data_IF_879959474415
#
_entry.id   IF_879959474415
#
_cell.length_a   1.000
_cell.length_b   1.000
_cell.length_c   1.000
_cell.angle_alpha   90.00
_cell.angle_beta   90.00
_cell.angle_gamma   90.00
#
_symmetry.space_group_name_H-M   'P 1'
#
loop_
_entity.id
_entity.type
_entity.pdbx_description
1 polymer ?
#
# COMPACT_ATOMS: atom_id res chain seq x y z
N UNK A 1 -17.01 -9.56 0.10
CA UNK A 1 -16.51 -8.88 -0.29
C UNK A 1 -15.10 -9.18 -1.01
N UNK A 2 -14.84 -8.40 -1.73
CA UNK A 2 -13.73 -8.17 -2.77
C UNK A 2 -13.10 -7.15 -3.11
N UNK A 3 -11.40 -7.11 -2.23
CA UNK A 3 -10.54 -5.67 -2.56
C UNK A 3 -9.99 -5.68 -3.93
N UNK A 4 -10.34 -4.26 -4.37
CA UNK A 4 -9.67 -4.05 -5.63
C UNK A 4 -8.49 -2.91 -5.63
N UNK A 5 -8.07 -2.28 -4.81
CA UNK A 5 -7.17 -1.74 -4.51
C UNK A 5 -6.53 -0.88 -2.96
N UNK A 6 -5.57 -0.78 -2.77
CA UNK A 6 -4.52 -0.39 -1.73
C UNK A 6 -3.69 0.41 -1.81
N UNK A 7 -3.89 1.58 -0.82
CA UNK A 7 -2.83 2.56 -0.48
C UNK A 7 -2.28 2.06 0.78
N UNK A 8 -0.74 2.83 1.24
CA UNK A 8 -0.46 2.37 2.04
C UNK A 8 1.14 3.40 2.23
N UNK A 9 0.80 3.75 3.26
CA UNK A 9 1.86 5.26 2.82
C UNK A 9 3.37 4.30 4.25
N UNK A 10 4.31 4.83 4.30
CA UNK A 10 5.43 4.25 5.32
C UNK A 10 6.38 5.65 5.34
N UNK A 11 7.47 5.51 5.77
CA UNK A 11 8.20 6.74 6.21
C UNK A 11 9.71 6.37 5.85
N UNK A 12 10.74 6.39 5.11
CA UNK A 12 12.35 5.90 5.02
C UNK A 12 12.96 7.14 5.59
N UNK A 13 13.54 6.56 6.54
CA UNK A 13 14.25 7.53 8.20
C UNK A 13 15.34 8.31 7.42
N UNK A 14 15.06 8.88 6.21
CA UNK A 14 16.12 9.71 5.51
C UNK A 14 15.63 11.21 4.89
N UNK A 15 16.20 12.04 4.49
CA UNK A 15 15.82 12.77 3.40
C UNK A 15 16.68 12.70 2.04
N UNK A 16 15.74 12.15 0.78
CA UNK A 16 16.24 11.85 -0.36
C UNK A 16 16.46 12.53 -1.19
N UNK A 17 17.81 13.27 -2.14
CA UNK A 17 17.68 13.51 -3.14
C UNK A 17 16.98 12.87 -4.73
N UNK A 18 15.86 13.34 -5.02
CA UNK A 18 15.65 12.84 -5.59
C UNK A 18 15.95 12.92 -7.09
N UNK A 19 16.36 14.40 -7.52
CA UNK A 19 17.53 14.01 -8.98
C UNK A 19 18.50 13.22 -8.87
N UNK A 20 19.40 13.22 -7.84
CA UNK A 20 20.49 11.99 -8.21
C UNK A 20 19.65 10.62 -8.17
N UNK A 21 18.80 10.37 -7.48
CA UNK A 21 18.01 8.90 -7.35
C UNK A 21 17.69 8.67 -8.48
N UNK A 22 16.90 9.10 -9.57
CA UNK A 22 15.91 8.76 -10.28
C UNK A 22 16.96 7.90 -11.54
N UNK A 23 17.71 8.63 -11.73
CA UNK A 23 19.21 8.10 -12.15
C UNK A 23 19.23 6.46 -12.31
N UNK A 24 19.10 6.18 -10.77
CA UNK A 24 19.62 4.50 -10.27
C UNK A 24 18.33 3.78 -10.52
N UNK A 25 17.17 4.17 -10.82
CA UNK A 25 16.11 2.84 -11.47
C UNK A 25 15.36 3.39 -13.00
N UNK A 26 15.57 2.33 -13.37
CA UNK A 26 15.61 2.18 -14.76
C UNK A 26 13.79 2.15 -15.10
N UNK A 27 12.92 1.64 -13.91
CA UNK A 27 11.27 1.61 -14.00
C UNK A 27 10.98 3.03 -13.57
N UNK A 28 11.33 4.42 -13.38
CA UNK A 28 10.77 5.24 -12.51
C UNK A 28 10.32 6.25 -13.56
N UNK A 29 9.34 7.64 -13.33
CA UNK A 29 9.09 8.79 -13.89
C UNK A 29 9.17 9.43 -12.74
N UNK A 30 10.20 10.63 -12.63
CA UNK A 30 10.22 11.82 -12.27
C UNK A 30 10.69 13.04 -12.89
N UNK A 31 9.09 13.83 -12.66
CA UNK A 31 9.11 15.08 -13.07
C UNK A 31 8.86 16.25 -12.03
N UNK A 32 9.44 16.76 -11.41
CA UNK A 32 9.26 17.93 -10.25
C UNK A 32 8.37 19.00 -10.67
N UNK A 33 7.81 19.50 -11.85
CA UNK A 33 7.54 20.21 -12.28
C UNK A 33 6.23 19.84 -12.83
N UNK A 34 5.27 18.59 -12.36
CA UNK A 34 4.23 17.77 -12.53
C UNK A 34 3.73 16.97 -11.17
N UNK A 35 5.19 16.62 -10.54
CA UNK A 35 4.90 16.22 -9.48
C UNK A 35 5.82 15.95 -8.05
N UNK A 36 5.82 16.47 -7.53
CA UNK A 36 7.02 16.66 -7.08
C UNK A 36 7.15 15.16 -5.88
N UNK A 37 7.16 13.92 -6.70
CA UNK A 37 7.98 12.79 -6.29
C UNK A 37 8.12 12.10 -7.29
N UNK A 38 8.83 11.05 -7.16
CA UNK A 38 9.61 9.84 -7.89
C UNK A 38 9.06 8.84 -7.58
N UNK A 39 8.34 8.11 -8.86
CA UNK A 39 7.15 7.42 -9.28
C UNK A 39 7.99 5.94 -9.34
N UNK A 40 7.88 4.81 -9.01
CA UNK A 40 8.68 4.00 -9.12
C UNK A 40 7.51 2.46 -9.63
N UNK A 41 7.99 1.95 -10.57
CA UNK A 41 6.98 0.51 -11.10
C UNK A 41 7.79 -0.57 -10.32
N UNK A 42 7.30 -1.20 -9.46
CA UNK A 42 7.90 -2.46 -8.55
C UNK A 42 7.31 -3.51 -9.27
N UNK A 43 7.86 -4.51 -9.76
CA UNK A 43 7.00 -5.96 -10.16
C UNK A 43 7.54 -6.78 -8.85
N UNK A 44 7.00 -7.38 -8.59
CA UNK A 44 7.05 -8.45 -7.26
C UNK A 44 6.30 -9.81 -8.20
N UNK A 45 6.76 -10.71 -7.60
CA UNK A 45 6.40 -11.49 -7.46
C UNK A 45 5.30 -12.74 -6.90
N UNK A 46 4.15 -13.58 -7.74
CA UNK A 46 3.24 -14.41 -6.73
C UNK A 46 4.02 -15.27 -5.36
N UNK A 47 5.46 -15.64 -6.36
CA UNK A 47 5.94 -16.67 -5.86
C UNK A 47 6.65 -16.47 -4.06
N UNK A 48 7.01 -14.56 -4.27
CA UNK A 48 7.27 -13.86 -3.23
C UNK A 48 6.47 -13.63 -2.21
N UNK A 49 5.20 -13.05 -2.94
CA UNK A 49 4.29 -12.92 -1.86
C UNK A 49 3.75 -14.13 -0.92
N UNK A 50 3.23 -15.35 -1.64
CA UNK A 50 3.31 -16.71 -0.57
C UNK A 50 4.27 -16.63 0.09
N UNK A 51 5.70 -16.59 -0.17
CA UNK A 51 7.16 -16.90 0.95
C UNK A 51 6.66 -15.88 1.76
N UNK A 52 6.30 -14.77 1.68
CA UNK A 52 6.58 -13.81 2.91
C UNK A 52 5.02 -13.63 3.68
N UNK A 53 4.04 -14.37 3.05
CA UNK A 53 3.26 -15.04 3.84
C UNK A 53 2.98 -16.25 4.62
N UNK A 54 3.46 -17.07 4.34
CA UNK A 54 4.19 -18.06 5.17
C UNK A 54 5.36 -17.39 6.42
N UNK A 55 6.03 -16.97 5.83
CA UNK A 55 7.10 -16.13 6.76
C UNK A 55 6.06 -15.67 8.08
N UNK A 56 5.30 -14.84 7.30
CA UNK A 56 4.26 -14.12 8.70
C UNK A 56 3.80 -15.05 9.46
N UNK A 57 3.26 -16.06 9.26
CA UNK A 57 2.85 -17.29 9.63
C UNK A 57 3.39 -17.78 10.83
N UNK A 58 4.36 -18.40 10.34
CA UNK A 58 5.19 -18.64 11.20
C UNK A 58 6.22 -17.84 12.58
N UNK A 59 6.14 -16.97 11.97
CA UNK A 59 6.71 -15.80 12.69
C UNK A 59 5.51 -15.49 14.24
N UNK A 60 4.26 -15.52 13.83
CA UNK A 60 2.89 -15.01 14.48
C UNK A 60 2.50 -16.13 15.55
N UNK A 61 2.88 -17.64 14.83
CA UNK A 61 2.95 -18.85 16.28
C UNK A 61 4.06 -18.91 17.11
N UNK A 62 5.19 -18.35 16.98
CA UNK A 62 5.76 -17.81 18.08
C UNK A 62 5.68 -17.16 19.57
N UNK A 63 4.51 -16.32 19.73
CA UNK A 63 4.31 -15.20 20.53
C UNK A 63 3.16 -15.76 20.80
N UNK A 64 3.09 -16.75 21.10
CA UNK A 64 1.70 -17.00 22.08
C UNK A 64 2.40 -18.31 22.87
N UNK A 65 2.96 -18.26 23.04
CA UNK A 65 3.81 -19.38 24.20
C UNK A 65 4.09 -19.21 25.31
N UNK A 66 3.63 -19.57 26.32
CA UNK A 66 3.46 -19.37 27.80
C UNK A 66 5.03 -19.08 28.62
N UNK A 67 4.99 -17.83 29.07
CA UNK A 67 6.54 -17.60 29.98
C UNK A 67 5.81 -18.36 31.29
N UNK A 68 6.36 -19.66 31.28
CA UNK A 68 6.46 -20.13 33.21
C UNK A 68 7.91 -19.91 33.72
N UNK A 69 7.75 -19.06 34.34
CA UNK A 69 8.73 -18.49 34.70
C UNK A 69 9.63 -20.50 36.17
N UNK A 70 11.05 -20.66 35.52
CA UNK A 70 11.23 -21.44 36.55
C UNK A 70 12.98 -21.44 36.45
N UNK A 71 13.04 -20.85 37.94
CA UNK A 71 14.66 -20.19 38.37
C UNK A 71 15.05 -21.20 38.29
N UNK A 72 16.77 -21.22 38.33
CA UNK A 72 17.56 -21.84 38.85
C UNK A 72 18.59 -21.66 38.28
N UNK A 73 19.95 -20.70 39.04
CA UNK A 73 21.23 -21.12 39.32
C UNK A 73 22.24 -21.79 38.46
N UNK A 74 23.45 -20.94 38.71
CA UNK A 74 25.30 -21.29 39.01
C UNK A 74 25.66 -22.08 37.87
N UNK A 75 26.49 -21.18 37.40
CA UNK A 75 28.26 -21.74 36.61
C UNK A 75 28.99 -20.54 36.50
N UNK A 76 29.97 -19.81 37.43
CA UNK A 76 31.07 -18.99 36.99
C UNK A 76 32.08 -20.05 35.96
N UNK A 77 33.02 -19.43 35.09
CA UNK A 77 34.40 -19.13 35.34
C UNK A 77 34.93 -18.76 33.96
N UNK A 78 36.06 -18.21 34.48
CA UNK A 78 36.78 -17.38 34.01
C UNK A 78 38.10 -16.50 32.64
N UNK A 79 38.43 -15.64 32.18
CA UNK A 79 39.35 -15.46 31.69
C UNK A 79 39.75 -15.45 30.51
N UNK A 80 40.59 -14.32 29.43
CA UNK A 80 41.37 -14.96 28.77
C UNK A 80 41.60 -13.29 27.24
N UNK A 81 42.68 -12.74 28.29
CA UNK A 81 43.24 -11.57 27.15
C UNK A 81 43.94 -11.84 25.79
N UNK A 82 43.83 -10.75 25.30
CA UNK A 82 44.68 -9.54 23.63
C UNK A 82 45.93 -9.93 24.04
N UNK A 83 46.69 -9.93 22.39
CA UNK A 83 46.62 -8.80 22.05
C UNK A 83 46.73 -8.57 20.55
N UNK A 84 47.05 -7.62 19.81
CA UNK A 84 47.22 -6.33 19.08
C UNK A 84 47.87 -6.51 18.29
N UNK A 85 48.09 -5.77 16.69
CA UNK A 85 49.05 -5.57 15.84
C UNK A 85 48.40 -4.22 14.79
N UNK A 86 49.78 -3.32 15.19
CA UNK A 86 49.33 -2.24 13.98
C UNK A 86 50.25 -2.03 12.88
N UNK A 87 49.88 -1.41 11.62
CA UNK A 87 50.98 -1.07 11.13
C UNK A 87 50.12 0.02 9.74
N UNK A 88 51.04 1.13 9.37
CA UNK A 88 50.65 2.23 8.74
C UNK A 88 52.02 2.68 7.91
N UNK A 89 51.60 3.28 6.51
CA UNK A 89 52.52 4.11 5.87
C UNK A 89 51.61 4.55 4.54
N UNK A 90 51.33 5.72 3.61
CA UNK A 90 51.79 6.71 3.32
C UNK A 90 52.29 6.32 2.05
N UNK A 91 51.60 7.60 1.11
CA UNK A 91 51.99 9.24 0.68
C UNK A 91 51.36 9.43 -0.62
N UNK A 92 50.96 10.77 -1.10
CA UNK A 92 50.85 11.77 -2.02
C UNK A 92 51.12 11.57 -3.08
N UNK A 93 50.55 12.93 -3.83
CA UNK A 93 51.24 12.98 -5.55
C UNK A 93 49.76 13.21 -6.54
N UNK A 94 48.94 14.70 -6.27
CA UNK A 94 49.54 15.61 -7.27
C UNK A 94 49.16 15.84 -8.91
N UNK A 95 48.35 16.49 -9.13
CA UNK A 95 47.87 16.38 -10.90
C UNK A 95 48.82 17.52 -11.45
N UNK A 96 48.35 18.32 -13.12
CA UNK A 96 48.23 17.81 -14.35
C UNK A 96 49.61 18.19 -15.23
N UNK A 97 49.10 18.52 -16.56
CA UNK A 97 48.07 18.87 -17.50
C UNK A 97 48.22 18.71 -19.09
N UNK A 98 46.50 18.20 -19.59
CA UNK A 98 46.38 19.06 -21.23
C UNK A 98 46.73 17.96 -22.67
N UNK A 99 45.81 18.06 -23.49
CA UNK A 99 45.09 18.91 -24.62
C UNK A 99 44.34 18.06 -25.32
N UNK A 100 43.38 18.57 -25.97
CA UNK A 100 42.88 18.39 -27.32
C UNK A 100 41.48 18.25 -27.31
N UNK A 101 40.96 19.17 -28.11
CA UNK A 101 39.63 19.80 -28.85
C UNK A 101 39.42 18.90 -29.94
N UNK A 102 38.07 18.84 -30.35
CA UNK A 102 37.09 18.83 -31.56
C UNK A 102 35.55 17.91 -31.97
N UNK A 103 34.85 18.69 -31.36
CA UNK A 103 33.85 19.38 -32.19
C UNK A 103 33.61 18.21 -33.85
N UNK A 104 32.16 17.19 -34.04
CA UNK A 104 31.69 17.86 -35.25
C UNK A 104 30.32 16.80 -35.41
N UNK A 105 29.25 17.55 -35.23
CA UNK A 105 27.79 17.24 -36.04
C UNK A 105 27.67 17.68 -37.27
N UNK A 106 26.74 17.02 -37.70
CA UNK A 106 25.29 17.58 -38.27
C UNK A 106 24.10 16.58 -38.43
N UNK A 107 23.10 16.61 -38.22
CA UNK A 107 22.15 16.83 -38.39
C UNK A 107 21.25 16.20 -39.56
N UNK A 108 19.84 16.06 -39.42
CA UNK A 108 18.49 15.47 -39.74
C UNK A 108 17.60 16.60 -40.91
N UNK A 109 16.44 16.43 -41.58
CA UNK A 109 15.50 14.95 -41.53
C UNK A 109 14.67 14.65 -43.17
N UNK A 110 13.77 14.55 -43.71
CA UNK A 110 12.78 13.09 -43.74
C UNK A 110 12.16 13.46 -45.22
N UNK A 111 11.69 12.45 -45.35
CA UNK A 111 9.96 12.47 -45.68
C UNK A 111 8.79 11.40 -45.79
N UNK A 112 7.56 11.92 -45.68
CA UNK A 112 6.70 11.06 -45.17
C UNK A 112 6.28 10.65 -46.56
N UNK A 113 5.29 9.20 -46.27
CA UNK A 113 3.95 8.90 -47.38
C UNK A 113 3.21 8.35 -46.30
N UNK A 114 1.82 8.37 -46.26
CA UNK A 114 0.65 7.39 -46.14
C UNK A 114 0.41 5.64 -46.37
N UNK A 115 -0.59 5.48 -45.52
CA UNK A 115 -1.68 4.28 -45.62
C UNK A 115 -1.60 3.28 -46.20
N UNK A 116 -1.70 2.12 -45.87
CA UNK A 116 -3.14 1.36 -45.85
C UNK A 116 -3.32 0.12 -45.14
N UNK A 117 -4.41 -0.50 -44.36
CA UNK A 117 -4.60 -1.52 -43.81
C UNK A 117 -5.44 -2.77 -44.79
N UNK A 118 -4.90 -4.14 -44.56
CA UNK A 118 -5.23 -4.96 -45.52
C UNK A 118 -4.86 -6.20 -44.25
N UNK A 119 -6.40 -6.23 -44.31
CA UNK A 119 -6.66 -7.32 -43.57
C UNK A 119 -6.70 -9.12 -44.57
N UNK A 120 -6.00 -10.31 -44.09
CA UNK A 120 -5.77 -11.30 -45.01
C UNK A 120 -5.86 -12.53 -43.82
N UNK A 121 -7.11 -13.17 -43.90
CA UNK A 121 -7.17 -14.21 -44.11
C UNK A 121 -6.49 -15.80 -44.69
N UNK A 122 -5.99 -16.75 -44.06
CA UNK A 122 -5.59 -17.58 -45.09
C UNK A 122 -5.08 -18.97 -43.76
N UNK A 123 -6.43 -19.63 -43.58
CA UNK A 123 -6.58 -21.26 -43.53
C UNK A 123 -5.33 -22.38 -43.46
N UNK A 124 -5.51 -23.11 -41.96
CA UNK A 124 -4.76 -24.12 -41.57
C UNK A 124 -4.08 -24.93 -42.76
N UNK A 125 -2.99 -25.55 -42.59
CA UNK A 125 -2.18 -26.71 -42.42
C UNK A 125 -1.51 -27.54 -41.72
N UNK A 126 -1.42 -28.99 -41.66
CA UNK A 126 -0.92 -30.02 -40.42
C UNK A 126 0.70 -29.89 -40.13
N UNK A 127 0.60 -30.39 -38.90
CA UNK A 127 1.58 -30.90 -38.67
C UNK A 127 3.01 -31.31 -38.14
N UNK A 128 3.34 -30.78 -36.98
CA UNK A 128 4.80 -31.03 -36.81
C UNK A 128 4.95 -31.07 -35.22
N UNK A 129 5.29 -31.83 -34.95
CA UNK A 129 4.99 -32.74 -33.77
C UNK A 129 6.14 -31.74 -32.30
N UNK A 130 5.41 -31.40 -31.33
CA UNK A 130 6.04 -30.72 -30.28
C UNK A 130 6.52 -32.02 -28.93
N UNK A 131 7.63 -31.78 -28.82
CA UNK A 131 8.04 -32.47 -27.67
C UNK A 131 7.31 -31.96 -26.53
N UNK A 132 7.50 -32.75 -25.58
CA UNK A 132 6.61 -32.33 -23.99
C UNK A 132 7.00 -30.85 -23.08
N UNK A 133 6.09 -30.15 -23.55
CA UNK A 133 6.42 -28.69 -22.81
C UNK A 133 6.98 -29.12 -21.49
N UNK A 134 7.99 -28.68 -20.85
CA UNK A 134 7.82 -28.61 -19.38
C UNK A 134 7.18 -27.10 -19.36
N UNK A 135 6.16 -27.66 -17.90
CA UNK A 135 5.43 -27.00 -17.38
C UNK A 135 6.46 -25.78 -17.01
N UNK A 136 7.03 -24.27 -17.95
CA UNK A 136 7.19 -23.17 -17.45
C UNK A 136 6.15 -22.57 -16.46
N UNK A 137 6.22 -22.58 -15.31
CA UNK A 137 5.51 -21.74 -14.17
C UNK A 137 5.36 -20.89 -14.29
N UNK A 138 4.35 -20.12 -14.97
CA UNK A 138 4.30 -18.90 -15.35
C UNK A 138 4.50 -17.86 -14.01
N UNK A 139 6.04 -17.51 -14.01
CA UNK A 139 6.06 -16.35 -12.98
C UNK A 139 5.23 -15.27 -12.69
N UNK A 140 4.06 -15.18 -12.41
CA UNK A 140 3.07 -14.06 -12.64
C UNK A 140 3.95 -13.13 -11.71
N UNK A 141 3.84 -11.67 -12.11
CA UNK A 141 4.41 -11.07 -11.22
C UNK A 141 2.71 -9.65 -11.26
N UNK A 142 3.05 -9.19 -9.97
CA UNK A 142 2.26 -8.07 -10.06
C UNK A 142 2.74 -6.23 -9.79
N UNK A 143 2.40 -5.77 -10.30
CA UNK A 143 3.20 -4.47 -10.48
C UNK A 143 2.66 -3.67 -8.99
N UNK A 144 3.25 -3.13 -8.50
CA UNK A 144 3.30 -2.14 -7.21
C UNK A 144 3.54 -0.77 -7.77
N UNK A 145 2.59 0.33 -7.88
CA UNK A 145 3.34 1.34 -8.06
C UNK A 145 3.71 2.40 -6.30
N UNK A 146 5.18 2.70 -6.69
CA UNK A 146 5.70 3.17 -5.50
C UNK A 146 5.81 4.66 -5.60
N UNK A 147 5.40 5.69 -5.08
CA UNK A 147 5.87 7.23 -4.65
C UNK A 147 6.35 7.53 -3.58
N UNK A 148 8.01 7.94 -4.05
CA UNK A 148 8.78 8.17 -2.89
C UNK A 148 8.60 9.83 -2.98
N UNK A 149 8.74 10.64 -1.74
CA UNK A 149 8.97 12.35 -1.72
C UNK A 149 10.40 12.42 -1.14
N UNK A 150 10.89 13.32 -1.26
CA UNK A 150 11.91 13.90 -0.85
C UNK A 150 12.60 13.89 0.55
N UNK A 151 11.35 13.82 1.32
CA UNK A 151 11.39 14.20 2.71
C UNK A 151 11.44 12.43 3.49
N UNK A 152 11.34 11.90 2.67
CA UNK A 152 11.58 10.44 3.36
C UNK A 152 10.30 9.46 3.03
N UNK A 153 9.07 10.12 2.74
CA UNK A 153 7.60 9.90 2.86
C UNK A 153 7.33 8.46 1.37
N UNK A 154 6.93 7.29 2.01
CA UNK A 154 6.85 6.61 0.34
C UNK A 154 5.63 6.44 1.04
N UNK A 155 4.71 6.05 -1.10
CA UNK A 155 3.38 5.47 -0.77
C UNK A 155 3.17 4.79 -1.75
N UNK A 156 2.31 3.43 -1.34
CA UNK A 156 2.71 2.66 -2.38
C UNK A 156 0.74 2.26 -2.74
N UNK A 157 0.33 1.79 -4.19
CA UNK A 157 -0.94 2.13 -4.28
C UNK A 157 -1.04 1.03 -5.71
N UNK A 158 -1.99 1.04 -5.88
CA UNK A 158 -2.58 -0.10 -7.07
C UNK A 158 -2.67 -1.18 -7.37
N UNK A 159 -2.64 -1.86 -6.26
CA UNK A 159 -3.01 -3.36 -6.07
C UNK A 159 -4.03 -4.09 -4.64
N UNK A 160 -4.08 -4.92 -5.10
CA UNK A 160 -4.99 -5.72 -3.82
C UNK A 160 -4.73 -6.69 -2.69
N UNK A 161 -3.15 -6.72 -2.99
CA UNK A 161 -2.60 -7.28 -2.01
C UNK A 161 -1.72 -6.35 -0.42
N UNK A 162 -1.84 -6.52 0.44
CA UNK A 162 -1.30 -5.51 1.51
C UNK A 162 0.58 -5.98 1.46
N UNK A 163 0.32 -7.31 1.34
CA UNK A 163 1.89 -8.06 1.34
C UNK A 163 2.62 -7.95 0.29
N UNK A 164 2.20 -7.78 -1.14
CA UNK A 164 2.32 -7.13 -2.00
C UNK A 164 3.17 -5.90 -1.90
N UNK A 165 2.85 -5.02 -1.41
CA UNK A 165 2.58 -2.97 -1.07
C UNK A 165 4.03 -3.65 0.06
N UNK A 166 4.09 -4.34 1.17
CA UNK A 166 5.49 -4.43 2.14
C UNK A 166 6.50 -4.62 1.14
N UNK A 167 6.43 -5.53 0.10
CA UNK A 167 7.24 -6.52 -0.36
C UNK A 167 8.52 -5.78 -1.15
N UNK A 168 7.11 -4.99 -2.13
CA UNK A 168 7.31 -3.49 -3.22
C UNK A 168 8.33 -2.93 -2.02
N UNK A 169 8.24 -2.13 -1.01
CA UNK A 169 8.65 -0.99 -0.22
C UNK A 169 10.05 -1.94 0.34
N UNK A 170 9.91 -2.64 0.83
CA UNK A 170 10.97 -3.49 1.17
C UNK A 170 11.99 -3.62 0.34
N UNK A 171 11.84 -4.35 -1.20
CA UNK A 171 12.74 -4.24 -2.19
C UNK A 171 13.59 -2.68 -2.98
N UNK A 172 12.31 -1.89 -2.37
CA UNK A 172 13.04 -0.15 -2.70
C UNK A 172 14.07 0.04 -1.61
N UNK A 173 13.67 -0.06 0.03
CA UNK A 173 15.07 -0.19 0.93
C UNK A 173 16.20 -0.80 0.45
N UNK A 174 15.90 -2.12 0.00
CA UNK A 174 17.61 -2.71 -0.34
C UNK A 174 17.95 -2.46 -1.00
N UNK A 175 17.41 -1.75 -2.66
CA UNK A 175 18.27 -1.03 -3.62
C UNK A 175 18.66 0.26 -2.92
N UNK A 176 17.87 0.82 -2.33
CA UNK A 176 18.40 2.03 -1.68
C UNK A 176 19.90 2.86 -0.85
N UNK A 177 20.02 1.18 0.10
CA UNK A 177 21.09 0.64 0.50
C UNK A 177 21.90 0.01 -0.35
N UNK A 178 21.94 -0.41 -1.32
CA UNK A 178 23.06 -0.60 -2.13
C UNK A 178 23.69 0.51 -2.97
N UNK A 179 22.67 2.03 -2.88
CA UNK A 179 23.23 3.22 -3.50
C UNK A 179 24.17 4.18 -2.26
N UNK A 180 24.62 2.98 -1.75
CA UNK A 180 25.25 3.86 -0.28
C UNK A 180 24.92 4.90 0.22
N UNK A 181 22.97 4.91 0.70
CA UNK A 181 22.68 5.76 1.81
C UNK A 181 22.37 5.05 2.91
N UNK A 182 23.28 5.49 3.93
CA UNK A 182 23.28 5.37 4.99
C UNK A 182 22.13 5.56 6.26
N UNK A 183 21.44 4.52 7.02
CA UNK A 183 20.35 4.89 7.95
C UNK A 183 18.89 4.47 6.97
N UNK A 184 18.88 3.88 5.68
CA UNK A 184 17.89 3.69 5.49
C UNK A 184 16.89 2.34 5.68
N UNK A 185 15.72 3.05 6.58
CA UNK A 185 15.09 1.60 7.37
C UNK A 185 13.69 1.95 6.77
N UNK A 186 12.61 1.02 6.39
CA UNK A 186 11.07 1.36 6.31
C UNK A 186 10.53 1.59 8.59
N UNK A 187 10.12 2.84 8.78
CA UNK A 187 9.55 2.75 9.50
C UNK A 187 7.79 3.15 9.13
N UNK A 188 6.85 2.65 10.10
CA UNK A 188 5.83 3.40 10.10
C UNK A 188 4.74 3.07 9.06
N UNK A 189 4.30 1.95 9.00
CA UNK A 189 4.07 1.01 7.39
C UNK A 189 2.05 1.37 8.22
N UNK A 190 1.78 1.70 7.51
CA UNK A 190 0.55 2.16 7.71
C UNK A 190 -0.38 1.94 6.65
N UNK A 191 -1.75 1.61 6.55
CA UNK A 191 -2.65 1.33 5.65
C UNK A 191 -3.27 2.32 5.55
N UNK A 192 -3.39 3.16 4.60
CA UNK A 192 -4.09 4.72 4.53
C UNK A 192 -5.90 4.47 4.01
N UNK A 193 -6.01 3.98 2.82
CA UNK A 193 -7.24 2.92 2.17
C UNK A 193 -7.05 2.40 1.77
N UNK A 194 -8.38 1.09 1.87
CA UNK A 194 -8.93 0.10 1.19
C UNK A 194 -10.16 0.01 0.46
N UNK A 195 -9.76 0.21 -1.15
CA UNK A 195 -10.73 -0.16 -1.62
C UNK A 195 -11.32 -1.07 -1.83
N UNK A 196 -12.85 -1.67 -1.62
CA UNK A 196 -13.65 -2.98 -1.41
C UNK A 196 -14.88 -2.99 -2.29
N UNK A 197 -15.23 -4.43 -2.80
CA UNK A 197 -16.67 -4.00 -3.64
C UNK A 197 -16.99 -5.57 -2.70
N UNK A 198 -18.43 -5.00 -2.56
CA UNK A 198 -19.01 -6.05 -1.79
C UNK A 198 -20.39 -5.85 -2.62
N UNK A 199 -21.14 -7.31 -3.12
CA UNK A 199 -22.09 -7.76 -3.85
C UNK A 199 -23.27 -8.14 -2.92
N UNK A 200 -24.32 -7.74 -2.49
CA UNK A 200 -25.71 -8.17 -1.31
C UNK A 200 -26.18 -9.31 -2.04
N UNK A 201 -26.36 -9.80 -3.37
CA UNK A 201 -27.14 -10.75 -4.08
C UNK A 201 -28.32 -10.26 -4.42
N UNK A 202 -28.37 -9.51 -4.33
CA UNK A 202 -30.13 -8.75 -4.90
C UNK A 202 -30.58 -7.37 -5.15
N UNK A 203 -31.11 -7.19 -5.90
CA UNK A 203 -31.50 -5.09 -6.42
C UNK A 203 -31.95 -4.65 -5.05
N UNK A 204 -31.55 -3.59 -5.68
CA UNK A 204 -31.90 -2.69 -4.15
C UNK A 204 -32.79 -1.24 -4.35
N UNK A 205 -33.89 -1.32 -4.01
CA UNK A 205 -34.67 0.09 -4.40
C UNK A 205 -34.32 1.05 -3.66
N UNK A 206 -33.39 2.31 -4.50
CA UNK A 206 -32.83 2.98 -3.73
C UNK A 206 -33.43 4.30 -3.05
N UNK A 207 -34.45 4.43 -3.20
CA UNK A 207 -35.22 5.47 -2.58
C UNK A 207 -35.52 5.26 -1.65
N UNK A 208 -36.04 3.74 -1.41
CA UNK A 208 -36.92 2.99 -0.69
C UNK A 208 -35.92 2.75 0.86
N UNK A 209 -34.30 2.48 0.66
CA UNK A 209 -33.38 2.38 1.40
C UNK A 209 -32.76 4.04 1.82
N UNK A 210 -32.57 4.81 1.35
CA UNK A 210 -32.28 6.33 1.40
C UNK A 210 -33.61 6.83 2.98
N UNK A 211 -35.47 6.29 2.44
CA UNK A 211 -35.77 6.61 3.36
C UNK A 211 -35.58 5.67 5.05
N UNK A 212 -35.19 4.56 4.68
CA UNK A 212 -34.68 4.16 5.87
C UNK A 212 -33.29 4.36 6.49
N UNK A 213 -32.15 5.04 5.95
CA UNK A 213 -30.87 4.97 6.05
C UNK A 213 -31.03 6.53 6.41
N UNK A 214 -30.92 7.52 7.77
CA UNK A 214 -30.97 8.81 7.23
C UNK A 214 -30.00 9.71 7.06
N UNK A 215 -29.01 9.10 7.31
CA UNK A 215 -27.64 9.88 6.88
C UNK A 215 -27.11 9.53 5.07
N UNK A 216 -28.14 9.44 4.52
CA UNK A 216 -27.64 9.20 3.20
C UNK A 216 -27.41 10.64 1.98
N UNK A 217 -26.80 10.62 1.16
CA UNK A 217 -26.85 11.35 0.10
C UNK A 217 -27.02 10.95 -1.13
N UNK A 218 -28.37 10.99 -1.40
CA UNK A 218 -29.15 10.42 -2.71
C UNK A 218 -29.61 11.03 -3.37
N UNK A 219 -29.10 11.78 -4.68
CA UNK A 219 -29.49 12.24 -6.25
C UNK A 219 -29.66 11.32 -7.13
N UNK A 220 -30.33 10.92 -7.63
CA UNK A 220 -30.49 9.99 -9.30
C UNK A 220 -29.87 10.53 -10.45
N UNK A 221 -30.21 11.89 -9.97
CA UNK A 221 -29.85 12.83 -11.64
C UNK A 221 -28.00 13.68 -11.57
N UNK A 222 -27.78 13.29 -9.72
CA UNK A 222 -26.28 14.26 -9.87
C UNK A 222 -25.25 12.78 -9.78
N UNK A 223 -25.98 11.55 -9.01
CA UNK A 223 -25.03 9.99 -9.13
C UNK A 223 -26.21 9.24 -9.09
N UNK A 224 -25.66 8.01 -9.51
CA UNK A 224 -26.55 7.00 -9.60
C UNK A 224 -26.95 5.92 -8.87
N UNK A 225 -26.11 6.35 -7.34
CA UNK A 225 -25.61 5.62 -5.92
C UNK A 225 -26.02 5.82 -4.99
N UNK A 226 -26.81 5.54 -3.80
CA UNK A 226 -26.74 6.41 -2.53
C UNK A 226 -25.80 6.05 -1.78
N UNK A 227 -25.07 7.59 -1.10
CA UNK A 227 -23.64 7.67 -0.80
C UNK A 227 -24.11 7.58 0.89
N UNK A 228 -23.20 6.76 1.79
CA UNK A 228 -23.22 6.67 3.07
C UNK A 228 -22.17 6.82 3.84
N UNK A 229 -22.11 7.71 4.59
CA UNK A 229 -20.76 7.47 5.67
C UNK A 229 -20.79 7.42 7.05
N UNK A 230 -19.92 6.24 7.51
CA UNK A 230 -19.99 6.02 8.77
C UNK A 230 -18.94 6.25 9.70
N UNK A 231 -19.08 6.66 10.55
CA UNK A 231 -17.39 6.67 11.39
C UNK A 231 -17.56 5.58 12.55
N UNK A 232 -16.59 4.49 12.22
CA UNK A 232 -16.28 3.84 13.18
C UNK A 232 -15.16 3.70 14.17
N UNK A 233 -15.10 3.35 15.55
CA UNK A 233 -14.59 3.30 16.25
C UNK A 233 -13.62 2.06 16.40
N UNK A 234 -12.40 2.00 16.33
CA UNK A 234 -11.64 0.82 16.15
C UNK A 234 -11.52 0.24 17.97
N UNK A 235 -12.56 -0.27 18.41
CA UNK A 235 -12.89 -0.71 19.39
C UNK A 235 -11.94 -1.78 19.83
N UNK A 236 -10.80 -0.91 21.00
CA UNK A 236 -10.60 -1.87 22.04
C UNK A 236 -11.45 -0.94 23.45
N UNK A 237 -12.02 -1.72 23.68
CA UNK A 237 -13.57 -1.95 24.83
C UNK A 237 -14.91 -0.88 24.42
N UNK A 238 -15.66 -1.94 24.12
CA UNK A 238 -16.86 -1.83 24.20
C UNK A 238 -18.09 -2.95 24.66
N UNK A 239 -17.21 -3.26 25.92
CA UNK A 239 -18.91 -3.82 26.69
C UNK A 239 -18.95 -2.90 27.84
N UNK A 240 -20.43 -2.19 28.04
CA UNK A 240 -21.21 -1.46 28.82
C UNK A 240 -21.20 -0.01 28.60
N UNK A 241 -22.49 0.52 27.56
CA UNK A 241 -23.21 1.78 28.07
C UNK A 241 -23.97 1.76 26.96
N UNK A 242 -25.13 1.20 26.36
CA UNK A 242 -26.31 1.64 26.28
C UNK A 242 -26.84 2.39 27.42
N UNK A 243 -26.95 3.17 27.91
CA UNK A 243 -28.66 4.02 28.53
C UNK A 243 -28.27 5.83 28.34
N UNK A 244 -29.73 5.97 27.97
CA UNK A 244 -29.91 7.50 28.91
C UNK A 244 -29.25 8.70 28.24
N UNK A 245 -29.59 9.55 27.40
CA UNK A 245 -30.48 10.64 27.44
C UNK A 245 -29.92 12.00 27.72
N UNK A 246 -30.46 12.96 26.96
CA UNK A 246 -30.49 14.33 27.45
C UNK A 246 -29.60 15.26 27.93
N UNK A 247 -29.80 16.52 27.03
CA UNK A 247 -29.78 17.86 27.64
C UNK A 247 -28.39 19.22 27.67
N UNK A 248 -28.10 19.59 27.09
CA UNK A 248 -27.76 21.19 27.48
C UNK A 248 -26.68 21.90 27.70
N UNK A 249 -25.90 22.72 27.26
CA UNK A 249 -25.55 23.52 28.59
C UNK A 249 -23.76 24.40 28.36
N UNK A 250 -23.71 24.83 27.03
CA UNK A 250 -22.44 25.75 27.42
C UNK A 250 -21.53 26.65 28.37
N UNK A 251 -20.10 26.69 27.26
CA UNK A 251 -18.96 27.86 28.20
C UNK A 251 -17.44 27.31 28.62
N UNK A 252 -16.55 27.54 28.51
CA UNK A 252 -15.54 28.38 28.29
C UNK A 252 -14.47 27.82 29.41
N UNK A 253 -13.46 27.40 29.07
CA UNK A 253 -12.15 27.33 30.01
C UNK A 253 -11.73 27.35 31.00
N UNK A 254 -10.56 25.82 31.10
CA UNK A 254 -9.33 25.88 31.79
C UNK A 254 -8.83 24.52 31.33
N UNK A 255 -7.40 24.44 31.38
CA UNK A 255 -6.37 23.50 31.56
C UNK A 255 -5.39 23.97 32.43
N UNK A 256 -5.02 22.66 33.21
CA UNK A 256 -3.60 22.28 32.15
C UNK A 256 -3.40 20.32 32.79
N UNK A 257 -2.84 20.48 31.52
CA UNK A 257 -1.93 18.98 31.13
C UNK A 257 -1.15 18.26 32.30
N UNK A 258 -2.14 17.43 32.59
CA UNK A 258 -1.40 15.93 32.65
C UNK A 258 -0.66 15.12 31.20
N UNK A 259 0.37 14.73 31.25
CA UNK A 259 0.90 13.80 30.14
C UNK A 259 0.78 12.43 30.39
N UNK A 260 -0.30 11.97 29.70
CA UNK A 260 -0.80 10.55 29.51
C UNK A 260 -0.75 11.01 28.09
N UNK A 261 -0.34 10.11 26.97
CA UNK A 261 -0.89 10.54 25.42
C UNK A 261 -1.87 9.58 25.51
N UNK A 262 -3.15 9.33 25.99
CA UNK A 262 -4.01 8.84 25.44
C UNK A 262 -4.27 8.41 24.14
N UNK A 263 -4.08 7.35 23.74
CA UNK A 263 -4.22 7.10 21.83
C UNK A 263 -5.64 7.53 21.86
N UNK A 264 -6.11 8.16 21.01
CA UNK A 264 -7.21 9.12 20.81
C UNK A 264 -7.67 7.84 19.75
N UNK A 265 -8.76 7.32 20.18
CA UNK A 265 -9.10 6.21 19.04
C UNK A 265 -9.37 7.09 18.08
N UNK A 266 -8.55 6.24 16.80
CA UNK A 266 -8.46 6.57 15.58
C UNK A 266 -9.83 6.70 15.17
N UNK A 267 -11.01 7.25 14.99
CA UNK A 267 -12.16 7.16 14.16
C UNK A 267 -11.99 6.65 12.37
N UNK A 268 -12.50 6.12 12.09
CA UNK A 268 -11.91 5.43 10.61
C UNK A 268 -13.45 5.32 9.97
N UNK A 269 -13.33 6.55 9.15
CA UNK A 269 -14.76 7.42 8.36
C UNK A 269 -14.58 5.75 7.35
N UNK A 270 -15.93 5.36 6.98
CA UNK A 270 -16.12 4.29 5.77
C UNK A 270 -17.13 5.28 4.97
N UNK A 271 -17.21 5.21 3.57
CA UNK A 271 -17.59 5.48 2.80
C UNK A 271 -18.47 4.21 1.92
N UNK A 272 -19.28 4.62 1.61
CA UNK A 272 -20.16 3.95 1.01
C UNK A 272 -20.93 4.03 -0.19
N UNK A 273 -20.81 3.52 -1.57
CA UNK A 273 -21.43 3.45 -2.08
C UNK A 273 -22.43 2.92 -2.75
N UNK A 274 -23.78 2.82 -2.30
CA UNK A 274 -24.78 1.40 -2.84
C UNK A 274 -25.58 1.91 -4.24
N UNK A 275 -25.38 0.46 -5.13
CA UNK A 275 -26.27 1.08 -6.66
C UNK A 275 -27.22 0.24 -6.12
N UNK A 276 -28.44 0.31 -7.43
CA UNK A 276 -29.38 -0.49 -7.69
C UNK A 276 -29.20 -1.89 -7.46
N UNK A 277 -28.47 -2.56 -8.02
CA UNK A 277 -27.70 -3.92 -8.88
C UNK A 277 -27.38 -4.33 -7.72
N UNK A 278 -27.57 -3.65 -6.15
CA UNK A 278 -27.16 -4.52 -5.07
C UNK A 278 -25.27 -4.96 -4.93
N UNK A 279 -24.94 -4.00 -5.95
CA UNK A 279 -23.10 -4.11 -5.79
C UNK A 279 -22.46 -2.49 -4.87
N UNK A 280 -22.00 -2.75 -3.98
CA UNK A 280 -21.22 -1.63 -2.94
C UNK A 280 -19.88 -1.26 -2.98
N UNK A 281 -19.78 -0.16 -2.99
CA UNK A 281 -18.30 0.29 -3.38
C UNK A 281 -18.18 0.78 -2.02
N UNK A 282 -17.02 0.46 -1.07
CA UNK A 282 -16.74 0.93 0.04
C UNK A 282 -15.35 1.49 0.18
N UNK A 283 -14.51 2.69 0.64
CA UNK A 283 -13.94 3.39 0.79
C UNK A 283 -13.29 4.05 1.75
N UNK A 284 -12.22 5.00 1.85
CA UNK A 284 -11.55 5.26 3.39
C UNK A 284 -11.47 4.53 4.61
N UNK A 285 -11.59 3.34 4.56
CA UNK A 285 -11.28 2.43 5.20
C UNK A 285 -10.23 2.10 5.38
N UNK A 286 -9.49 2.01 6.64
CA UNK A 286 -8.19 1.58 6.93
C UNK A 286 -7.70 0.13 7.28
N UNK A 287 -9.14 -0.82 7.66
CA UNK A 287 -8.85 -2.20 8.08
C UNK A 287 -9.72 -3.40 7.66
N UNK A 288 -9.73 -4.11 7.15
CA UNK A 288 -10.53 -5.19 6.79
C UNK A 288 -12.01 -5.26 7.73
N UNK A 289 -12.00 -5.19 8.76
CA UNK A 289 -12.71 -5.80 9.76
C UNK A 289 -13.40 -3.95 9.92
N UNK A 290 -13.02 -2.62 9.82
CA UNK A 290 -13.81 -2.18 9.73
C UNK A 290 -14.85 -1.82 8.27
N UNK A 291 -13.86 -2.21 7.48
CA UNK A 291 -15.29 -1.97 6.21
C UNK A 291 -16.30 -3.42 6.15
N UNK A 292 -16.19 -4.28 6.73
CA UNK A 292 -17.25 -5.61 7.29
C UNK A 292 -18.08 -5.13 8.35
N UNK A 293 -17.50 -4.18 9.50
CA UNK A 293 -18.74 -3.53 9.99
C UNK A 293 -19.75 -2.46 9.22
N UNK A 294 -18.90 -1.87 8.79
CA UNK A 294 -19.84 -1.11 7.69
C UNK A 294 -20.97 -1.61 7.17
N UNK A 295 -20.20 -2.99 5.96
CA UNK A 295 -21.71 -3.40 5.81
C UNK A 295 -22.94 -4.04 6.70
N UNK A 296 -22.05 -4.49 7.73
CA UNK A 296 -22.68 -5.36 8.95
C UNK A 296 -23.95 -4.53 9.21
N UNK A 297 -23.63 -3.14 9.47
CA UNK A 297 -24.38 -1.45 9.60
C UNK A 297 -25.37 -1.65 8.89
N UNK A 298 -25.00 -1.74 6.98
CA UNK A 298 -26.12 -1.48 6.12
C UNK A 298 -26.56 -2.29 5.95
N UNK A 299 -26.23 -3.90 6.17
CA UNK A 299 -26.81 -5.09 6.16
C UNK A 299 -28.93 -5.01 6.47
N UNK A 300 -29.13 -4.95 7.82
CA UNK A 300 -30.49 -4.88 7.82
C UNK A 300 -31.56 -3.70 6.92
N UNK A 301 -30.88 -2.66 6.96
CA UNK A 301 -31.82 -1.30 5.81
C UNK A 301 -31.63 -1.96 4.60
N UNK A 302 -30.42 -2.75 3.67
CA UNK A 302 -30.34 -3.37 2.23
C UNK A 302 -31.45 -4.43 2.63
N UNK A 303 -31.69 -5.28 3.10
CA UNK A 303 -32.82 -5.86 2.93
C UNK A 303 -34.15 -6.00 3.52
N UNK A 304 -34.41 -4.33 4.25
CA UNK A 304 -35.60 -3.90 3.98
C UNK A 304 -35.92 -3.10 2.79
N UNK A 305 -35.05 -3.15 1.89
CA UNK A 305 -34.76 -2.01 0.44
C UNK A 305 -34.69 -3.20 -0.27
N UNK A 306 -34.67 -4.21 -0.23
CA UNK A 306 -35.13 -5.47 -1.26
C UNK A 306 -35.66 -5.35 -2.37
N UNK A 307 -35.56 -5.38 -3.56
CA UNK A 307 -36.79 -5.22 -4.70
C UNK A 307 -37.69 -6.80 -4.41
N UNK A 308 -38.64 -6.33 -4.48
CA UNK A 308 -39.69 -7.85 -4.67
C UNK A 308 -39.40 -8.26 -6.26
N UNK A 309 -39.07 -7.25 -7.24
CA UNK A 309 -39.57 -7.87 -8.46
C UNK A 309 -38.07 -8.52 -9.24
#
# INVERSE_FOLDING_TARGET
>A
MSVHNISMNATLCSSLNLDSLYRHFANCIYNPREFKCMRIDVPVSTRSISKYVRFVQQKGGRQTGETQTGETQTGEKQTGEKPTGEEQKGSEGVIPPSDGTSVVTPSAPPPDVATTCQVVEATTSQGGGNPPEEHTEANEKVIINVSIFANGKIICTGNNSIEACKIAMKKIERKLKQLNFKNISIKNVTITNILAVYNVGFSIVLPLFAQYYKSVDYDPNVFPACKVKIALTSDSERDTSEASEQAEGNFAWSTPRSTAERSRSKVDVVSASIFSTGNITLTGGKSYQNLQRCIDILYPYLIKSKSQH
#
